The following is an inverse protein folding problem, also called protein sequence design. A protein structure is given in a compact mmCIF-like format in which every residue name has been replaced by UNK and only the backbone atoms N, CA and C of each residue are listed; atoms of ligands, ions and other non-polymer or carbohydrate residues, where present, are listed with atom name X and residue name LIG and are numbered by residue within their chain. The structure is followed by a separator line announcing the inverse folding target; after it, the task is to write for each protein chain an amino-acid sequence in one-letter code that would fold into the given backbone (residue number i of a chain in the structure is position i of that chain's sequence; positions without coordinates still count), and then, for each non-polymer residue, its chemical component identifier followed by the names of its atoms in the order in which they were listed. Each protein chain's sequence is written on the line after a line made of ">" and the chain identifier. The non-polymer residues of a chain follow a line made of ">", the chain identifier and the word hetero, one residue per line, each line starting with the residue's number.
data_IF_738661440937
#
_entry.id   IF_738661440937
#
_cell.length_a   1.000
_cell.length_b   1.000
_cell.length_c   1.000
_cell.angle_alpha   90.00
_cell.angle_beta   90.00
_cell.angle_gamma   90.00
#
_symmetry.space_group_name_H-M   'P 1'
#
loop_
_entity.id
_entity.type
_entity.pdbx_description
1 polymer ?
#
# COMPACT_ATOMS: atom_id res chain seq x y z
N UNK A 1 33.30 69.47 -22.36
CA UNK A 1 33.02 67.39 -22.19
C UNK A 1 32.95 66.99 -20.89
N UNK A 2 31.32 66.78 -20.78
CA UNK A 2 31.28 66.87 -19.04
C UNK A 2 30.95 65.45 -19.53
N UNK A 3 31.64 64.64 -18.31
CA UNK A 3 32.02 63.08 -18.00
C UNK A 3 30.96 63.36 -16.67
N UNK A 4 29.53 62.56 -17.38
CA UNK A 4 28.59 61.94 -15.95
C UNK A 4 29.36 60.66 -15.70
N UNK A 5 29.74 60.45 -14.58
CA UNK A 5 29.94 59.35 -14.05
C UNK A 5 28.69 58.71 -12.89
N UNK A 6 27.72 57.46 -13.36
CA UNK A 6 26.88 56.92 -12.81
C UNK A 6 27.37 56.30 -11.52
N UNK A 7 26.54 56.51 -10.42
CA UNK A 7 26.65 55.55 -9.41
C UNK A 7 25.71 54.54 -9.86
N UNK A 8 26.66 53.39 -9.25
CA UNK A 8 25.82 52.21 -8.85
C UNK A 8 24.57 51.73 -7.80
N UNK A 9 24.29 51.08 -8.01
CA UNK A 9 22.64 51.04 -6.59
C UNK A 9 23.65 50.40 -5.42
N UNK A 10 23.75 51.43 -4.33
CA UNK A 10 23.67 50.42 -3.24
C UNK A 10 22.86 49.94 -2.78
N UNK A 11 22.89 48.38 -2.20
CA UNK A 11 22.10 47.90 -1.70
C UNK A 11 21.59 48.46 -0.26
N UNK A 12 20.01 48.82 0.21
CA UNK A 12 19.92 49.13 1.29
C UNK A 12 20.18 48.18 2.60
N UNK A 13 21.07 48.38 3.87
CA UNK A 13 21.34 47.91 4.46
C UNK A 13 19.90 47.03 5.57
N UNK A 14 18.80 48.03 5.41
CA UNK A 14 17.33 47.20 5.79
C UNK A 14 17.00 46.06 5.02
N UNK A 15 17.43 45.73 4.01
CA UNK A 15 16.60 44.60 3.58
C UNK A 15 18.05 43.38 3.62
N UNK A 16 19.11 43.74 4.09
CA UNK A 16 20.28 42.43 4.40
C UNK A 16 19.82 41.71 5.80
N UNK A 17 19.37 42.94 6.73
CA UNK A 17 19.08 42.45 8.03
C UNK A 17 17.93 42.20 8.23
N UNK A 18 16.83 42.03 7.36
CA UNK A 18 15.84 41.37 7.06
C UNK A 18 15.99 39.84 6.65
N UNK A 19 16.96 39.34 6.03
CA UNK A 19 17.11 38.26 5.63
C UNK A 19 18.12 37.35 6.48
N UNK A 20 18.86 38.23 7.23
CA UNK A 20 20.05 37.78 8.18
C UNK A 20 18.41 37.29 9.52
N UNK A 21 17.91 38.07 9.96
CA UNK A 21 16.86 37.73 10.56
C UNK A 21 15.91 36.74 10.04
N UNK A 22 15.65 36.35 8.84
CA UNK A 22 14.64 35.24 8.31
C UNK A 22 15.28 34.14 8.13
N UNK A 23 16.66 34.18 8.17
CA UNK A 23 17.69 32.48 8.11
C UNK A 23 18.07 32.45 9.56
N UNK A 24 18.13 33.46 10.52
CA UNK A 24 18.50 32.92 11.71
C UNK A 24 16.97 32.39 12.60
N UNK A 25 15.95 32.95 12.30
CA UNK A 25 14.94 32.37 13.04
C UNK A 25 14.06 31.28 11.94
N UNK A 26 14.50 31.26 10.93
CA UNK A 26 14.60 29.67 10.16
C UNK A 26 15.71 28.82 10.81
N UNK A 27 16.68 28.88 11.13
CA UNK A 27 17.35 27.52 12.05
C UNK A 27 17.70 27.51 13.88
N UNK A 28 17.17 28.82 14.00
CA UNK A 28 16.46 28.77 15.48
C UNK A 28 14.74 27.93 15.21
N UNK A 29 14.30 28.52 14.41
CA UNK A 29 12.35 27.37 14.25
C UNK A 29 13.19 26.03 14.17
N UNK A 30 14.17 25.53 13.16
CA UNK A 30 14.25 23.83 12.81
C UNK A 30 14.87 23.41 14.03
N UNK A 31 15.81 23.98 14.85
CA UNK A 31 16.28 23.41 16.30
C UNK A 31 14.96 23.55 17.50
N UNK A 32 13.97 24.29 17.37
CA UNK A 32 12.67 24.32 17.93
C UNK A 32 12.22 23.49 17.36
N UNK A 33 12.31 22.15 16.74
CA UNK A 33 11.50 21.04 16.51
C UNK A 33 10.48 21.08 17.98
N UNK A 34 9.14 21.16 18.19
CA UNK A 34 8.60 20.89 19.25
C UNK A 34 8.75 19.94 20.56
N UNK A 35 9.71 19.76 21.08
CA UNK A 35 10.42 18.91 21.91
C UNK A 35 9.23 18.91 23.15
N UNK A 36 7.99 18.71 22.83
CA UNK A 36 7.38 18.68 24.31
C UNK A 36 7.91 18.08 25.27
N UNK A 37 7.35 19.06 26.54
CA UNK A 37 7.92 19.45 28.14
C UNK A 37 7.84 18.15 29.00
N UNK A 38 7.26 16.96 28.35
CA UNK A 38 6.74 15.83 28.92
C UNK A 38 8.38 15.03 29.33
N UNK A 39 8.56 14.98 30.66
CA UNK A 39 9.54 14.14 30.68
C UNK A 39 9.53 12.39 29.97
N UNK A 40 10.50 12.41 29.17
CA UNK A 40 10.65 10.57 28.65
C UNK A 40 10.68 10.54 30.00
N UNK A 41 9.47 9.98 30.84
CA UNK A 41 9.55 8.35 31.39
C UNK A 41 10.19 7.40 31.01
N UNK A 42 11.17 6.94 31.19
CA UNK A 42 11.65 5.70 30.26
C UNK A 42 10.27 4.93 30.51
N UNK A 43 9.66 4.50 29.70
CA UNK A 43 8.62 3.60 29.76
C UNK A 43 9.03 2.35 30.40
N UNK A 44 8.32 1.56 31.79
CA UNK A 44 8.79 0.70 32.25
C UNK A 44 8.19 -0.54 30.38
N UNK A 45 9.63 -0.44 29.67
CA UNK A 45 9.58 -1.33 29.08
C UNK A 45 9.08 -2.83 29.75
N UNK A 46 8.09 -3.61 29.78
CA UNK A 46 7.70 -4.87 30.03
C UNK A 46 8.60 -5.26 29.28
N UNK A 47 9.92 -5.34 29.30
CA UNK A 47 10.94 -6.41 28.46
C UNK A 47 9.69 -7.82 28.65
N UNK A 48 8.79 -8.16 27.93
CA UNK A 48 8.18 -9.26 27.71
C UNK A 48 9.25 -9.58 26.27
N UNK A 49 10.57 -10.12 27.10
CA UNK A 49 11.66 -10.57 26.19
C UNK A 49 11.48 -12.07 25.27
N UNK A 50 9.80 -12.31 25.26
CA UNK A 50 9.36 -13.40 24.64
C UNK A 50 8.11 -13.11 23.56
N UNK A 51 8.35 -11.90 23.67
CA UNK A 51 7.38 -11.10 22.51
C UNK A 51 7.58 -11.29 21.15
N UNK A 52 7.01 -11.75 20.23
CA UNK A 52 7.01 -11.60 18.84
C UNK A 52 6.89 -10.19 17.68
N UNK A 53 5.84 -9.83 18.70
CA UNK A 53 5.61 -8.29 18.53
C UNK A 53 6.25 -7.32 19.80
N UNK A 54 7.26 -6.83 19.17
CA UNK A 54 8.63 -6.32 19.82
C UNK A 54 8.85 -5.12 18.96
N UNK A 55 8.05 -4.44 18.14
CA UNK A 55 8.69 -2.99 17.39
C UNK A 55 7.29 -2.23 17.95
N UNK A 56 8.16 -1.21 18.36
CA UNK A 56 7.17 -0.16 19.57
C UNK A 56 6.89 0.56 18.46
N UNK A 57 5.21 0.83 18.09
CA UNK A 57 4.54 1.78 17.52
C UNK A 57 3.35 2.05 17.71
N UNK A 58 2.34 2.89 17.85
CA UNK A 58 1.40 3.53 18.18
C UNK A 58 0.23 3.01 17.01
N UNK A 59 -0.63 2.52 17.70
CA UNK A 59 -2.07 2.36 16.50
C UNK A 59 -2.37 3.00 15.13
N UNK A 60 -1.54 4.72 14.91
CA UNK A 60 -2.11 5.58 14.31
C UNK A 60 -0.44 6.03 13.60
N UNK A 61 0.48 5.08 14.01
CA UNK A 61 1.63 5.32 13.07
C UNK A 61 1.79 4.35 11.44
N UNK A 62 2.47 4.52 10.70
CA UNK A 62 2.99 4.00 9.38
C UNK A 62 3.63 2.56 10.10
N UNK A 63 2.94 1.56 9.61
CA UNK A 63 3.76 -0.33 9.93
C UNK A 63 4.82 -0.48 9.84
N UNK A 64 4.90 -0.14 8.09
CA UNK A 64 6.38 0.21 8.05
C UNK A 64 7.42 0.75 8.05
N UNK A 65 6.94 1.97 8.66
CA UNK A 65 7.69 3.10 8.53
C UNK A 65 8.57 2.61 10.35
N UNK A 66 7.44 2.53 11.41
CA UNK A 66 7.81 1.66 12.50
C UNK A 66 8.59 0.66 12.28
N UNK A 67 8.79 -0.30 11.60
CA UNK A 67 9.44 -1.19 11.63
C UNK A 67 11.09 -1.61 10.94
N UNK A 68 11.01 0.00 9.92
CA UNK A 68 12.15 0.24 9.51
C UNK A 68 13.02 1.44 10.33
N UNK A 69 12.32 2.15 11.46
CA UNK A 69 12.91 2.91 12.43
C UNK A 69 13.62 1.83 13.43
N UNK A 70 13.16 0.57 13.53
CA UNK A 70 13.27 -0.44 14.71
C UNK A 70 14.86 -1.03 14.18
N UNK A 71 14.55 -1.46 12.57
CA UNK A 71 15.97 -2.36 11.85
C UNK A 71 17.55 -2.15 12.23
N UNK A 72 17.56 -0.63 13.17
CA UNK A 72 19.28 -0.75 13.15
C UNK A 72 19.64 -1.07 13.82
N UNK A 73 19.83 -2.49 13.51
CA UNK A 73 21.03 -3.42 13.17
C UNK A 73 20.86 -5.24 13.11
N UNK A 74 19.97 -5.86 13.66
CA UNK A 74 19.88 -7.42 14.35
C UNK A 74 19.34 -8.41 12.69
N UNK A 75 20.69 -9.10 13.17
CA UNK A 75 20.21 -10.47 12.72
C UNK A 75 19.24 -11.43 13.03
N UNK A 76 18.17 -10.99 14.16
CA UNK A 76 17.33 -11.75 14.91
C UNK A 76 16.67 -12.48 14.26
N UNK A 77 16.54 -13.96 14.18
CA UNK A 77 16.67 -15.55 13.81
C UNK A 77 15.00 -15.21 14.54
N UNK A 78 14.62 -14.63 15.03
CA UNK A 78 12.93 -14.36 15.36
C UNK A 78 11.99 -14.09 14.67
N UNK A 79 12.26 -13.41 13.75
CA UNK A 79 11.30 -12.73 12.91
C UNK A 79 11.28 -13.61 11.26
N UNK A 80 11.23 -14.66 11.15
CA UNK A 80 11.07 -15.68 10.18
C UNK A 80 9.69 -15.97 10.28
N UNK A 81 9.21 -16.34 9.19
CA UNK A 81 7.97 -16.37 8.73
C UNK A 81 7.83 -17.72 9.17
N UNK A 82 8.28 -18.91 9.52
CA UNK A 82 8.11 -20.31 10.68
C UNK A 82 7.55 -19.79 11.51
N UNK A 83 8.28 -18.81 12.51
CA UNK A 83 8.06 -18.04 13.79
C UNK A 83 6.83 -17.96 13.78
N UNK A 84 6.06 -17.13 12.69
CA UNK A 84 4.45 -16.62 12.57
C UNK A 84 3.93 -17.81 12.37
N UNK A 85 3.72 -18.94 11.38
CA UNK A 85 3.47 -19.66 11.27
C UNK A 85 2.85 -20.86 12.77
N UNK A 86 3.85 -21.15 13.32
CA UNK A 86 3.97 -21.44 14.79
C UNK A 86 3.63 -20.70 15.77
N UNK A 87 3.42 -19.23 15.77
CA UNK A 87 2.44 -18.53 16.54
C UNK A 87 0.85 -19.06 16.25
N UNK A 88 0.28 -19.17 14.98
CA UNK A 88 -0.99 -19.53 14.35
C UNK A 88 -1.51 -20.82 15.04
N UNK A 89 -0.55 -21.79 14.44
CA UNK A 89 -0.51 -23.46 15.29
C UNK A 89 -0.44 -23.16 16.69
N UNK A 90 -0.11 -22.61 16.88
CA UNK A 90 -0.17 -22.28 19.03
C UNK A 90 -1.71 -21.42 19.27
N UNK A 91 -1.93 -20.85 18.64
CA UNK A 91 -2.52 -19.48 19.26
C UNK A 91 -4.18 -20.01 20.01
N UNK A 92 -4.59 -20.27 20.99
CA UNK A 92 -5.84 -20.51 21.73
C UNK A 92 -7.17 -20.34 21.08
N UNK A 93 -7.75 -20.60 20.02
CA UNK A 93 -8.97 -19.71 19.17
C UNK A 93 -9.14 -21.08 18.69
N UNK A 94 -10.88 -21.17 18.15
CA UNK A 94 -11.23 -22.07 17.28
C UNK A 94 -10.99 -21.81 15.51
N UNK A 95 -10.67 -20.37 15.32
CA UNK A 95 -9.85 -19.61 13.89
C UNK A 95 -9.63 -19.04 14.41
N UNK A 96 -8.28 -18.62 13.29
CA UNK A 96 -7.46 -17.59 13.04
C UNK A 96 -7.94 -17.36 11.50
N UNK A 97 -8.04 -15.57 11.45
CA UNK A 97 -8.31 -15.15 10.25
C UNK A 97 -7.19 -14.39 9.95
N UNK A 98 -6.36 -14.71 8.89
CA UNK A 98 -5.12 -13.81 8.47
C UNK A 98 -5.51 -12.87 7.30
N UNK A 99 -5.30 -11.86 7.75
CA UNK A 99 -6.29 -10.72 7.20
C UNK A 99 -5.23 -9.96 6.35
N UNK A 100 -4.85 -10.48 5.27
CA UNK A 100 -3.47 -9.46 4.39
C UNK A 100 -4.12 -7.98 3.83
N UNK A 101 -3.24 -7.25 4.18
CA UNK A 101 -4.17 -5.90 3.87
C UNK A 101 -3.09 -5.26 2.79
N UNK A 102 -3.00 -5.26 1.60
CA UNK A 102 -2.53 -4.39 0.63
C UNK A 102 -2.12 -2.81 0.59
N UNK A 103 -1.48 -2.27 0.91
CA UNK A 103 -0.95 -0.53 0.50
C UNK A 103 -0.18 -0.33 -0.23
N UNK A 104 0.31 0.65 -0.68
CA UNK A 104 1.70 1.26 -1.34
C UNK A 104 2.69 1.49 -0.99
N UNK A 105 3.43 0.59 -1.58
CA UNK A 105 4.85 0.38 -0.72
C UNK A 105 5.85 1.63 -0.69
N UNK A 106 6.01 2.08 -2.42
CA UNK A 106 6.19 3.55 -1.97
C UNK A 106 6.96 4.44 -1.18
N UNK A 107 7.64 5.04 -1.42
CA UNK A 107 8.57 6.15 0.12
C UNK A 107 7.49 7.07 0.32
N UNK A 108 7.47 7.67 -1.20
CA UNK A 108 6.27 8.96 -0.85
C UNK A 108 6.17 9.42 0.14
N UNK A 109 5.69 10.68 0.96
CA UNK A 109 4.09 11.22 1.66
C UNK A 109 3.05 10.53 1.62
N UNK A 110 2.66 10.82 0.06
CA UNK A 110 1.25 10.58 -0.43
C UNK A 110 0.85 9.24 0.17
N UNK A 111 2.25 7.82 -0.02
CA UNK A 111 1.91 6.53 0.11
C UNK A 111 1.99 6.47 1.70
N UNK A 112 2.73 7.15 2.28
CA UNK A 112 2.32 6.78 3.81
C UNK A 112 1.23 7.60 4.33
N UNK A 113 0.80 8.32 3.72
CA UNK A 113 -0.35 8.95 4.39
C UNK A 113 -1.72 7.91 4.11
N UNK A 114 -1.51 7.34 2.59
CA UNK A 114 -2.03 6.00 2.50
C UNK A 114 -2.33 4.91 3.36
N UNK A 115 -0.85 4.48 3.62
CA UNK A 115 -0.72 3.24 4.48
C UNK A 115 -1.49 3.70 5.71
N UNK A 116 -1.46 5.05 6.89
CA UNK A 116 -1.94 5.30 7.65
C UNK A 116 -3.36 5.11 8.06
N UNK A 117 -4.26 5.62 6.74
CA UNK A 117 -5.17 6.00 6.08
C UNK A 117 -6.01 4.81 6.27
N UNK A 118 -5.51 3.61 5.42
CA UNK A 118 -5.99 2.05 5.16
C UNK A 118 -5.75 1.29 6.78
N UNK A 119 -4.48 1.78 7.77
CA UNK A 119 -4.51 1.05 8.83
C UNK A 119 -5.81 1.32 9.70
N UNK A 120 -6.04 3.07 9.96
CA UNK A 120 -6.99 3.72 10.54
C UNK A 120 -8.36 3.15 9.98
N UNK A 121 -8.83 3.17 9.01
CA UNK A 121 -10.05 2.57 8.42
C UNK A 121 -9.71 0.94 9.03
N UNK A 122 -8.91 -0.25 9.08
CA UNK A 122 -8.70 -1.40 9.11
C UNK A 122 -9.46 -1.76 10.70
N UNK A 123 -8.59 -1.25 11.31
CA UNK A 123 -8.16 -1.10 12.83
C UNK A 123 -10.12 -0.47 13.31
N UNK A 124 -10.42 1.23 12.90
CA UNK A 124 -11.78 1.32 13.25
C UNK A 124 -12.73 0.14 12.86
N UNK A 125 -12.81 -0.58 11.62
CA UNK A 125 -13.83 -1.90 11.37
C UNK A 125 -13.50 -2.79 12.62
N UNK A 126 -12.41 -3.13 12.80
CA UNK A 126 -12.19 -3.78 13.92
C UNK A 126 -12.92 -3.18 14.75
N UNK A 127 -12.93 -2.78 15.56
CA UNK A 127 -13.15 -1.80 16.82
C UNK A 127 -14.56 -1.86 16.75
N UNK A 128 -15.52 -1.49 15.16
CA UNK A 128 -16.73 -1.41 15.29
C UNK A 128 -17.67 -3.17 15.29
N UNK A 129 -16.37 -3.71 15.44
CA UNK A 129 -17.30 -5.57 15.42
C UNK A 129 -16.51 -6.20 16.58
N UNK A 130 -16.05 -5.04 17.36
CA UNK A 130 -15.35 -5.52 18.98
C UNK A 130 -14.20 -6.23 18.94
N UNK A 131 -13.55 -5.93 18.22
CA UNK A 131 -11.96 -6.57 18.55
C UNK A 131 -11.30 -5.47 18.57
N UNK A 132 -10.23 -6.02 19.35
CA UNK A 132 -9.22 -5.10 20.02
C UNK A 132 -7.61 -5.70 20.15
N UNK A 133 -6.49 -4.78 19.92
CA UNK A 133 -5.34 -5.63 19.77
C UNK A 133 -4.39 -6.42 21.05
N UNK A 134 -3.92 -7.36 20.48
CA UNK A 134 -3.68 -7.75 21.41
C UNK A 134 -2.47 -7.40 22.13
N UNK A 135 -2.13 -6.44 21.52
CA UNK A 135 -0.60 -5.32 22.15
C UNK A 135 -1.17 -4.21 20.86
N UNK A 136 -1.24 -3.31 21.95
CA UNK A 136 -1.43 -1.78 21.55
C UNK A 136 -0.11 -0.69 21.15
N UNK A 137 0.93 -1.10 21.77
CA UNK A 137 1.96 -0.86 21.57
C UNK A 137 2.59 -0.99 21.02
N UNK A 138 3.18 -2.42 19.94
CA UNK A 138 3.94 -3.37 19.37
C UNK A 138 3.54 -3.94 18.29
N UNK A 139 3.90 -3.32 17.81
CA UNK A 139 3.87 -4.74 15.71
C UNK A 139 4.36 -5.74 16.06
N UNK A 140 4.41 -6.64 15.64
CA UNK A 140 5.39 -7.74 14.93
C UNK A 140 5.60 -7.51 13.29
N UNK A 141 6.99 -8.04 13.01
CA UNK A 141 7.35 -8.77 11.85
C UNK A 141 7.92 -9.65 11.15
N UNK A 142 7.40 -9.95 10.15
CA UNK A 142 8.47 -11.66 9.29
C UNK A 142 9.21 -10.66 8.32
N UNK A 143 10.46 -11.28 8.33
CA UNK A 143 11.77 -11.36 7.37
C UNK A 143 11.48 -12.20 6.72
N UNK A 144 11.36 -12.61 5.18
CA UNK A 144 11.31 -13.69 4.26
C UNK A 144 12.40 -13.51 3.70
N UNK A 145 13.10 -14.86 3.67
CA UNK A 145 14.45 -14.96 2.81
C UNK A 145 13.88 -14.44 1.53
N UNK A 146 14.12 -13.37 0.60
CA UNK A 146 14.75 -13.30 -0.54
C UNK A 146 15.40 -14.10 -1.25
N UNK A 147 14.95 -15.74 -1.75
CA UNK A 147 15.25 -16.58 -2.64
C UNK A 147 16.98 -16.76 -2.96
N UNK A 148 17.84 -16.63 -2.27
CA UNK A 148 19.14 -16.80 -2.18
C UNK A 148 19.55 -17.44 -3.61
N UNK A 149 19.41 -17.07 -4.55
CA UNK A 149 19.49 -18.12 -5.82
C UNK A 149 18.24 -17.10 -6.83
N UNK A 150 18.93 -16.38 -7.88
CA UNK A 150 18.09 -15.63 -8.74
C UNK A 150 16.78 -15.15 -8.31
N UNK A 151 17.34 -13.51 -8.72
CA UNK A 151 15.93 -12.75 -8.26
C UNK A 151 14.69 -13.17 -9.08
N UNK A 152 13.67 -14.34 -8.75
CA UNK A 152 12.53 -14.69 -9.63
C UNK A 152 11.60 -13.89 -9.04
N UNK A 153 10.69 -13.61 -10.39
CA UNK A 153 10.04 -12.58 -9.94
C UNK A 153 8.87 -13.00 -9.03
N UNK A 154 8.88 -13.99 -8.57
CA UNK A 154 8.21 -14.91 -7.36
C UNK A 154 8.58 -14.76 -5.94
N UNK A 155 9.64 -14.08 -5.36
CA UNK A 155 9.84 -13.83 -3.97
C UNK A 155 8.97 -12.76 -3.50
N UNK A 156 8.54 -12.99 -1.69
CA UNK A 156 7.96 -12.40 -1.24
C UNK A 156 8.69 -10.89 -0.80
N UNK A 157 7.84 -10.38 -0.23
CA UNK A 157 8.30 -9.04 0.35
C UNK A 157 9.61 -9.42 1.64
N UNK A 158 10.19 -8.41 1.87
CA UNK A 158 11.62 -8.98 2.30
C UNK A 158 10.77 -8.45 3.63
N UNK A 159 9.94 -7.84 3.89
CA UNK A 159 9.46 -7.55 5.44
C UNK A 159 7.75 -7.03 5.10
N UNK A 160 7.13 -8.15 6.04
CA UNK A 160 5.72 -7.95 6.27
C UNK A 160 5.33 -7.78 7.87
N UNK A 161 4.99 -6.08 8.21
CA UNK A 161 4.11 -5.88 9.83
C UNK A 161 3.13 -7.08 9.75
N UNK A 162 3.09 -7.36 10.97
CA UNK A 162 1.75 -7.88 11.77
C UNK A 162 1.49 -7.14 12.95
N UNK A 163 0.12 -7.74 13.27
CA UNK A 163 -0.30 -7.35 14.25
C UNK A 163 -1.74 -8.03 14.55
N UNK A 164 -1.99 -9.00 16.00
CA UNK A 164 -3.09 -9.74 16.50
C UNK A 164 -4.40 -8.55 16.55
N UNK A 165 -5.29 -9.47 16.47
CA UNK A 165 -6.44 -8.71 17.57
C UNK A 165 -7.27 -9.90 17.97
N UNK A 166 -7.56 -9.35 19.10
CA UNK A 166 -8.27 -10.32 20.04
C UNK A 166 -10.19 -10.12 20.23
N UNK A 167 -11.11 -10.96 20.34
CA UNK A 167 -12.36 -10.56 20.58
C UNK A 167 -12.28 -9.24 21.70
N UNK A 168 -13.45 -8.45 21.93
CA UNK A 168 -13.25 -7.34 23.17
C UNK A 168 -14.60 -8.10 24.02
N UNK A 169 -14.84 -7.38 25.12
CA UNK A 169 -15.47 -8.02 26.09
C UNK A 169 -17.52 -8.07 25.91
N UNK A 170 -18.08 -7.14 24.77
CA UNK A 170 -19.22 -7.13 24.26
C UNK A 170 -19.30 -7.92 22.88
N UNK A 171 -18.37 -8.62 22.53
CA UNK A 171 -18.62 -9.19 21.34
C UNK A 171 -19.40 -10.84 21.22
N UNK A 172 -20.89 -9.94 20.87
CA UNK A 172 -22.12 -10.99 20.57
C UNK A 172 -21.66 -12.39 19.96
N UNK A 173 -20.55 -12.05 19.24
CA UNK A 173 -19.53 -13.29 18.93
C UNK A 173 -18.87 -13.59 20.37
N UNK A 174 -19.69 -14.77 20.73
CA UNK A 174 -18.49 -15.74 21.55
C UNK A 174 -17.10 -16.48 20.67
N UNK A 175 -17.08 -15.80 19.39
CA UNK A 175 -16.45 -16.29 18.63
C UNK A 175 -15.24 -16.86 18.94
N UNK A 176 -14.52 -17.67 19.49
CA UNK A 176 -13.05 -18.32 19.65
C UNK A 176 -12.52 -18.00 18.35
N UNK A 177 -12.49 -16.78 17.68
CA UNK A 177 -12.11 -16.19 16.37
C UNK A 177 -10.53 -14.96 17.24
N UNK A 178 -9.53 -15.37 16.82
CA UNK A 178 -8.91 -14.26 16.39
C UNK A 178 -8.19 -13.87 14.79
N UNK A 179 -8.01 -12.42 14.90
CA UNK A 179 -7.54 -11.74 13.50
C UNK A 179 -6.26 -11.71 13.75
N UNK A 180 -5.56 -11.93 12.30
CA UNK A 180 -4.07 -11.63 12.25
C UNK A 180 -4.22 -10.66 11.00
N UNK A 181 -3.30 -9.44 11.49
CA UNK A 181 -3.44 -8.38 9.96
C UNK A 181 -2.14 -8.73 9.67
N UNK A 182 -2.28 -8.84 8.24
CA UNK A 182 -0.57 -8.37 7.67
C UNK A 182 -0.82 -7.35 6.50
N UNK A 183 0.34 -6.64 7.08
CA UNK A 183 0.38 -5.07 6.65
C UNK A 183 0.99 -5.40 5.02
N UNK A 184 0.95 -5.38 3.54
CA UNK A 184 1.22 -6.44 2.55
C UNK A 184 1.65 -5.22 1.88
N UNK A 185 3.24 -4.78 1.12
CA UNK A 185 3.45 -3.66 0.50
C UNK A 185 3.01 -4.43 -1.15
N UNK A 186 2.28 -3.77 -1.79
CA UNK A 186 1.12 -3.75 -2.85
C UNK A 186 2.28 -3.61 -4.13
N UNK A 187 3.38 -2.84 -3.85
CA UNK A 187 4.15 -2.78 -5.05
C UNK A 187 5.46 -4.02 -4.95
N UNK A 188 5.33 -4.71 -3.42
CA UNK A 188 6.28 -5.48 -3.82
C UNK A 188 5.54 -6.86 -4.22
N UNK A 189 4.62 -7.00 -4.42
CA UNK A 189 3.78 -8.07 -5.01
C UNK A 189 3.50 -8.35 -6.60
N UNK A 190 3.69 -6.98 -7.48
CA UNK A 190 4.16 -6.86 -8.38
C UNK A 190 5.29 -7.83 -8.77
N UNK A 191 5.16 -8.17 -10.73
CA UNK A 191 4.43 -8.22 -10.87
C UNK A 191 3.36 -9.87 -10.83
N UNK A 192 3.47 -10.27 -10.13
CA UNK A 192 2.54 -11.83 -9.99
C UNK A 192 2.28 -12.10 -8.48
N UNK A 193 0.96 -11.32 -8.24
CA UNK A 193 0.61 -10.96 -6.96
C UNK A 193 -0.43 -11.93 -6.28
N UNK A 194 -0.93 -12.74 -7.39
CA UNK A 194 -1.54 -13.97 -6.87
C UNK A 194 -0.74 -15.05 -6.39
N UNK A 195 0.20 -15.59 -7.07
CA UNK A 195 1.60 -16.45 -6.49
C UNK A 195 2.26 -15.93 -5.50
N UNK A 196 2.87 -15.01 -5.13
CA UNK A 196 3.17 -14.23 -4.14
C UNK A 196 2.05 -14.61 -2.93
N UNK A 197 0.92 -14.10 -3.33
CA UNK A 197 -0.09 -14.54 -2.08
C UNK A 197 -0.02 -15.82 -1.73
N UNK A 198 -0.45 -16.79 -2.84
CA UNK A 198 -0.05 -18.50 -3.03
C UNK A 198 1.15 -19.02 -1.96
N UNK A 199 2.27 -18.20 -1.88
CA UNK A 199 3.53 -18.55 -1.87
C UNK A 199 3.87 -18.08 -0.01
N UNK A 200 2.72 -17.20 -0.12
CA UNK A 200 2.81 -16.57 1.59
C UNK A 200 1.76 -17.34 2.02
N UNK A 201 0.28 -17.80 1.50
CA UNK A 201 -0.20 -18.91 2.24
C UNK A 201 0.73 -20.55 2.54
N UNK A 202 1.09 -20.88 1.58
CA UNK A 202 1.61 -22.14 1.66
C UNK A 202 2.68 -21.61 2.67
N UNK A 203 3.47 -20.79 3.03
CA UNK A 203 4.62 -20.74 3.95
C UNK A 203 3.85 -20.21 5.33
N UNK A 204 2.72 -19.52 5.30
CA UNK A 204 1.82 -19.73 6.53
C UNK A 204 1.37 -20.90 7.06
N UNK A 205 1.02 -21.46 6.29
CA UNK A 205 0.13 -23.13 6.99
C UNK A 205 1.49 -24.24 7.02
N UNK A 206 2.62 -23.59 6.63
CA UNK A 206 3.89 -24.73 7.10
C UNK A 206 3.52 -25.61 6.30
N UNK A 207 3.14 -25.84 4.89
CA UNK A 207 3.21 -26.99 3.58
C UNK A 207 4.76 -26.93 3.19
N UNK A 208 5.62 -26.30 3.45
CA UNK A 208 7.28 -26.67 3.30
C UNK A 208 7.69 -27.29 4.18
N UNK A 209 7.35 -28.25 4.38
CA UNK A 209 8.28 -29.52 5.05
C UNK A 209 8.70 -30.59 4.77
N UNK A 210 9.78 -30.65 5.21
CA UNK A 210 11.45 -31.48 5.41
C UNK A 210 10.73 -32.82 4.83
N UNK A 211 10.59 -33.62 4.29
CA UNK A 211 10.52 -35.20 4.01
C UNK A 211 10.50 -36.32 5.21
N UNK A 212 11.55 -35.68 5.67
CA UNK A 212 11.38 -36.73 7.06
C UNK A 212 10.98 -36.21 8.30
N UNK A 213 10.61 -35.46 8.70
CA UNK A 213 10.02 -34.78 10.36
C UNK A 213 8.82 -35.37 10.58
N UNK A 214 8.74 -36.51 11.01
CA UNK A 214 7.65 -37.50 11.80
C UNK A 214 7.12 -35.84 13.06
N UNK A 215 6.21 -35.09 12.36
CA UNK A 215 5.11 -33.90 13.38
C UNK A 215 4.10 -34.89 14.28
N UNK A 216 4.15 -34.81 15.49
CA UNK A 216 2.63 -35.41 15.95
C UNK A 216 1.64 -33.94 15.88
N UNK A 217 0.94 -34.35 15.06
CA UNK A 217 -0.79 -33.57 14.02
C UNK A 217 -1.38 -32.51 15.92
N UNK A 218 -0.83 -32.21 16.21
CA UNK A 218 -1.41 -30.54 16.87
C UNK A 218 -2.22 -30.31 16.06
N UNK A 219 -3.34 -30.79 16.10
CA UNK A 219 -4.66 -29.39 15.60
C UNK A 219 -4.79 -28.26 15.84
N UNK A 220 -3.84 -27.33 15.04
CA UNK A 220 -3.89 -25.79 15.53
C UNK A 220 -5.57 -25.31 14.80
N UNK A 221 -5.62 -24.13 15.50
CA UNK A 221 -7.06 -23.78 14.42
C UNK A 221 -7.05 -23.73 13.34
N UNK A 222 -8.34 -23.80 12.67
CA UNK A 222 -8.65 -23.64 11.59
C UNK A 222 -8.21 -21.95 10.97
N UNK A 223 -7.63 -22.12 9.97
CA UNK A 223 -6.78 -20.76 9.11
C UNK A 223 -8.03 -20.58 8.39
N UNK A 224 -8.62 -18.69 8.27
CA UNK A 224 -9.25 -18.65 7.34
C UNK A 224 -8.31 -17.57 6.38
N UNK A 225 -8.12 -17.15 4.89
CA UNK A 225 -7.12 -16.05 4.42
C UNK A 225 -8.24 -14.79 3.78
N UNK A 226 -7.78 -13.87 4.01
CA UNK A 226 -8.63 -12.62 3.35
C UNK A 226 -7.74 -12.20 3.13
N UNK A 227 -8.12 -11.07 1.83
CA UNK A 227 -6.81 -9.86 1.08
C UNK A 227 -8.08 -9.01 1.08
N UNK A 228 -7.48 -7.70 1.39
CA UNK A 228 -8.40 -6.22 1.42
C UNK A 228 -7.20 -5.98 0.18
N UNK A 229 -6.93 -6.24 -1.10
CA UNK A 229 -6.86 -5.42 -1.78
C UNK A 229 -6.74 -6.34 -3.31
N UNK A 230 -6.06 -5.26 -4.49
CA UNK A 230 -5.33 -4.54 -4.38
C UNK A 230 -5.12 -3.35 -3.98
N UNK A 231 -4.31 -2.64 -3.77
CA UNK A 231 -4.22 -1.20 -3.10
C UNK A 231 -4.43 -0.25 -4.61
N UNK A 232 -3.98 -0.42 -5.76
CA UNK A 232 -4.18 0.32 -7.20
C UNK A 232 -4.68 -1.24 -7.97
N UNK A 233 -5.17 0.29 -9.44
CA UNK A 233 -5.63 -0.81 -10.32
C UNK A 233 -4.27 -0.93 -11.48
N UNK A 234 -3.68 -1.03 -10.37
CA UNK A 234 -2.03 -1.29 -11.60
C UNK A 234 -1.55 -2.85 -11.07
N UNK A 235 -1.80 -3.01 -9.79
CA UNK A 235 -1.73 -4.94 -9.65
C UNK A 235 -3.08 -5.29 -9.88
N UNK A 236 -4.27 -4.69 -9.50
CA UNK A 236 -5.52 -5.63 -10.34
C UNK A 236 -4.96 -5.62 -11.73
N UNK A 237 -4.62 -5.13 -12.14
CA UNK A 237 -4.35 -5.28 -13.98
C UNK A 237 -2.91 -6.49 -13.79
N UNK A 238 -2.17 -6.64 -12.61
CA UNK A 238 -1.34 -7.36 -12.96
C UNK A 238 -1.73 -9.16 -12.37
N UNK A 239 -2.76 -8.61 -11.67
CA UNK A 239 -3.77 -10.03 -11.04
C UNK A 239 -4.00 -10.70 -12.60
N UNK A 240 -4.85 -9.73 -13.33
CA UNK A 240 -5.22 -10.18 -14.66
C UNK A 240 -4.47 -10.99 -15.52
N UNK A 241 -3.06 -10.48 -15.84
CA UNK A 241 -2.02 -10.41 -16.60
C UNK A 241 -1.50 -11.81 -16.29
N UNK A 242 -1.30 -12.28 -14.78
CA UNK A 242 -0.70 -13.34 -14.50
C UNK A 242 -1.86 -14.19 -14.76
N UNK A 243 -2.92 -14.35 -14.70
CA UNK A 243 -4.32 -15.31 -14.76
C UNK A 243 -3.91 -15.43 -16.43
N UNK A 244 -4.56 -14.51 -17.22
CA UNK A 244 -4.04 -15.19 -18.69
C UNK A 244 -2.93 -15.41 -19.35
N UNK A 245 -1.66 -15.33 -18.47
CA UNK A 245 -0.27 -15.97 -18.42
C UNK A 245 0.17 -17.54 -18.41
N UNK A 246 -0.88 -17.72 -16.85
CA UNK A 246 -0.71 -18.95 -15.92
C UNK A 246 -2.14 -20.04 -15.88
N UNK A 247 -2.41 -21.30 -17.18
CA UNK A 247 -3.11 -22.03 -17.01
C UNK A 247 -3.11 -23.08 -15.82
N UNK A 248 -2.34 -22.49 -14.60
CA UNK A 248 -2.59 -23.48 -13.54
C UNK A 248 -1.61 -23.06 -12.30
N UNK A 249 -2.01 -23.18 -11.29
CA UNK A 249 -1.19 -23.14 -9.97
C UNK A 249 -2.03 -22.42 -9.11
N UNK A 250 -3.08 -22.54 -8.90
CA UNK A 250 -3.81 -21.63 -8.38
C UNK A 250 -4.67 -22.40 -7.04
N UNK A 251 -4.60 -23.98 -7.20
CA UNK A 251 -4.99 -24.81 -5.88
C UNK A 251 -4.67 -24.48 -4.68
N UNK A 252 -3.19 -23.97 -4.61
CA UNK A 252 -2.68 -23.29 -3.30
C UNK A 252 -3.93 -22.22 -2.46
N UNK A 253 -4.54 -21.63 -3.78
CA UNK A 253 -5.47 -20.17 -3.34
C UNK A 253 -6.50 -20.58 -2.81
N UNK A 254 -7.18 -22.02 -2.98
CA UNK A 254 -8.53 -22.59 -2.53
C UNK A 254 -8.97 -22.10 -1.02
N UNK A 255 -10.04 -21.08 -0.74
CA UNK A 255 -10.79 -20.76 0.06
C UNK A 255 -9.99 -19.28 0.04
N UNK A 256 -9.23 -19.44 -0.55
CA UNK A 256 -9.01 -17.47 -0.45
C UNK A 256 -9.75 -16.39 -0.96
N UNK A 257 -10.15 -15.45 -0.08
CA UNK A 257 -11.23 -14.37 -0.36
C UNK A 257 -10.19 -13.23 -0.56
N UNK A 258 -10.49 -12.15 -1.63
CA UNK A 258 -9.76 -11.06 -1.91
C UNK A 258 -10.71 -10.15 -2.19
N UNK A 259 -11.30 -8.85 -1.67
CA UNK A 259 -11.89 -7.84 -1.75
C UNK A 259 -10.82 -6.61 -2.21
N UNK A 260 -11.62 -5.92 -3.54
CA UNK A 260 -10.64 -5.00 -3.82
C UNK A 260 -11.85 -3.36 -3.39
N UNK A 261 -11.51 -2.57 -2.58
CA UNK A 261 -12.05 -1.66 -1.97
C UNK A 261 -11.53 -0.06 -3.17
N UNK A 262 -10.59 -0.33 -3.34
CA UNK A 262 -9.33 0.98 -3.84
C UNK A 262 -9.16 0.44 -5.45
N UNK A 263 -9.00 -0.09 -5.88
CA UNK A 263 -8.80 -0.46 -7.47
C UNK A 263 -9.86 -0.16 -8.35
N UNK A 264 -9.59 1.16 -8.76
CA UNK A 264 -11.14 1.61 -9.46
C UNK A 264 -11.14 1.75 -10.95
N UNK A 265 -10.07 1.16 -11.65
CA UNK A 265 -10.26 1.38 -12.81
C UNK A 265 -10.94 0.43 -13.43
N UNK A 266 -11.73 0.80 -15.03
CA UNK A 266 -12.95 -0.15 -15.52
C UNK A 266 -12.30 -1.21 -15.97
N UNK A 267 -13.22 -2.13 -16.32
CA UNK A 267 -13.33 -3.12 -16.44
C UNK A 267 -12.83 -4.19 -17.97
N UNK A 268 -13.59 -3.24 -18.45
CA UNK A 268 -12.81 -3.40 -20.06
C UNK A 268 -11.53 -2.77 -20.71
N UNK A 269 -10.80 -1.66 -19.63
CA UNK A 269 -9.70 -1.94 -19.96
C UNK A 269 -8.54 -2.59 -18.93
N UNK A 270 -9.29 -3.02 -18.29
CA UNK A 270 -8.74 -4.31 -17.12
C UNK A 270 -8.51 -5.49 -17.77
N UNK A 271 -9.41 -5.40 -18.64
CA UNK A 271 -9.83 -7.30 -19.92
C UNK A 271 -9.27 -6.96 -20.91
N UNK A 272 -9.03 -5.91 -21.44
CA UNK A 272 -8.66 -5.40 -23.11
C UNK A 272 -7.42 -6.44 -23.31
N UNK A 273 -6.69 -7.10 -22.60
CA UNK A 273 -5.76 -8.00 -23.59
C UNK A 273 -6.50 -9.70 -23.72
N UNK A 274 -7.68 -9.71 -22.94
CA UNK A 274 -8.42 -11.05 -22.69
C UNK A 274 -9.46 -11.27 -24.16
N UNK A 275 -8.96 -11.98 -25.15
CA UNK A 275 -9.11 -12.42 -26.61
C UNK A 275 -10.82 -13.02 -26.32
N UNK A 276 -10.61 -13.85 -25.61
CA UNK A 276 -11.91 -14.91 -25.42
C UNK A 276 -12.62 -14.53 -23.64
N UNK A 277 -12.32 -13.18 -23.07
CA UNK A 277 -13.29 -13.03 -22.16
C UNK A 277 -14.98 -13.10 -22.50
N UNK A 278 -15.72 -14.12 -21.92
CA UNK A 278 -16.91 -13.71 -21.77
C UNK A 278 -17.83 -13.12 -20.60
N UNK A 279 -16.43 -12.82 -19.90
CA UNK A 279 -17.18 -11.91 -18.75
C UNK A 279 -17.13 -10.32 -18.45
N UNK A 280 -18.01 -10.08 -18.66
CA UNK A 280 -18.40 -8.56 -18.44
C UNK A 280 -17.70 -7.64 -17.72
N UNK A 281 -17.21 -8.06 -16.38
CA UNK A 281 -16.46 -7.19 -15.07
C UNK A 281 -15.79 -8.62 -14.31
N UNK A 282 -14.55 -7.78 -13.87
CA UNK A 282 -13.61 -8.60 -12.99
C UNK A 282 -14.04 -9.40 -11.95
N UNK A 283 -14.95 -9.24 -11.46
CA UNK A 283 -15.26 -10.78 -10.75
C UNK A 283 -15.58 -11.59 -11.55
N UNK A 284 -16.52 -11.43 -12.25
CA UNK A 284 -16.83 -12.74 -13.32
C UNK A 284 -15.64 -13.48 -14.02
N UNK A 285 -14.70 -13.10 -14.35
CA UNK A 285 -13.43 -12.62 -14.48
C UNK A 285 -12.55 -13.62 -13.97
N UNK A 286 -12.42 -13.47 -12.17
CA UNK A 286 -11.95 -14.32 -11.44
C UNK A 286 -12.74 -15.83 -11.50
N UNK A 287 -13.87 -15.73 -11.29
CA UNK A 287 -14.75 -16.88 -10.88
C UNK A 287 -14.38 -18.08 -11.94
N UNK A 288 -14.66 -17.33 -13.35
CA UNK A 288 -14.41 -18.24 -14.24
C UNK A 288 -13.16 -18.74 -14.35
N UNK A 289 -11.75 -18.31 -14.05
CA UNK A 289 -10.74 -18.19 -14.46
C UNK A 289 -9.85 -18.94 -13.11
N UNK A 290 -10.32 -18.50 -12.09
CA UNK A 290 -9.72 -18.26 -10.39
C UNK A 290 -10.59 -19.12 -9.63
N UNK A 291 -11.48 -20.43 -10.07
CA UNK A 291 -12.33 -21.63 -9.28
C UNK A 291 -12.16 -21.60 -7.85
N UNK A 292 -10.82 -21.38 -7.46
CA UNK A 292 -10.56 -21.29 -5.78
C UNK A 292 -9.91 -20.24 -5.32
N UNK A 293 -10.77 -19.42 -5.63
CA UNK A 293 -10.35 -17.96 -5.53
C UNK A 293 -11.71 -17.32 -5.45
N UNK A 294 -12.48 -16.66 -4.33
CA UNK A 294 -13.31 -15.68 -4.42
C UNK A 294 -12.96 -13.90 -4.22
N UNK A 295 -13.09 -13.79 -5.51
CA UNK A 295 -12.90 -12.34 -5.82
C UNK A 295 -14.00 -11.26 -5.42
N UNK A 296 -13.82 -10.15 -4.87
CA UNK A 296 -15.42 -9.25 -4.81
C UNK A 296 -14.26 -7.54 -5.18
N UNK A 297 -14.80 -6.84 -5.79
CA UNK A 297 -14.91 -5.43 -5.78
C UNK A 297 -15.80 -4.64 -5.35
N UNK A 298 -15.61 -3.93 -4.20
CA UNK A 298 -16.38 -3.34 -3.70
C UNK A 298 -16.50 -1.69 -3.26
N UNK A 299 -15.97 -1.67 -4.80
CA UNK A 299 -15.92 -0.13 -4.89
C UNK A 299 -16.31 0.13 -6.73
N UNK A 300 -17.07 1.12 -6.51
CA UNK A 300 -17.25 2.08 -7.78
C UNK A 300 -16.04 1.75 -8.91
N UNK A 301 -16.58 1.82 -10.44
CA UNK A 301 -15.57 2.20 -11.17
C UNK A 301 -15.48 3.56 -12.42
N UNK A 302 -14.19 3.74 -12.82
CA UNK A 302 -13.62 5.12 -13.39
C UNK A 302 -14.79 5.11 -14.48
N UNK A 303 -15.65 4.49 -14.94
CA UNK A 303 -16.68 5.01 -15.91
C UNK A 303 -17.90 5.58 -15.08
N UNK A 304 -18.13 5.21 -14.44
CA UNK A 304 -19.07 5.87 -12.94
C UNK A 304 -18.68 7.54 -13.08
N UNK A 305 -17.49 7.30 -12.58
CA UNK A 305 -16.85 8.84 -11.95
C UNK A 305 -16.83 9.51 -13.35
N UNK A 306 -16.24 8.94 -14.24
CA UNK A 306 -15.96 9.87 -15.62
C UNK A 306 -17.55 10.88 -16.32
N UNK A 307 -18.33 9.40 -16.47
CA UNK A 307 -19.57 9.63 -17.02
C UNK A 307 -20.23 11.25 -15.98
N UNK A 308 -20.28 10.89 -14.87
CA UNK A 308 -20.98 12.28 -13.62
C UNK A 308 -19.81 13.11 -14.23
N UNK A 309 -18.49 13.40 -14.00
CA UNK A 309 -17.43 14.03 -14.53
C UNK A 309 -17.70 15.04 -16.09
N UNK A 310 -18.35 13.96 -16.76
CA UNK A 310 -18.58 14.63 -18.04
C UNK A 310 -20.15 15.89 -17.86
N UNK A 311 -20.94 15.05 -17.48
CA UNK A 311 -22.20 16.42 -16.87
C UNK A 311 -21.83 17.03 -16.44
N UNK A 312 -21.21 17.19 -15.27
CA UNK A 312 -20.50 18.30 -14.17
C UNK A 312 -19.85 19.02 -15.03
N UNK A 313 -19.06 18.89 -15.57
CA UNK A 313 -18.39 19.78 -16.48
C UNK A 313 -19.64 20.87 -17.53
N UNK A 314 -20.55 19.94 -18.17
CA UNK A 314 -21.33 20.27 -19.17
C UNK A 314 -21.72 21.85 -18.46
N UNK A 315 -22.65 21.36 -16.93
CA UNK A 315 -23.03 22.08 -15.82
C UNK A 315 -22.63 23.76 -15.86
N UNK A 316 -20.73 23.56 -16.09
CA UNK A 316 -20.19 24.36 -15.79
C UNK A 316 -19.49 25.52 -16.74
N UNK A 317 -20.26 24.92 -17.95
CA UNK A 317 -20.09 25.54 -19.59
C UNK A 317 -18.65 25.14 -20.25
N UNK A 318 -18.21 24.01 -19.47
CA UNK A 318 -16.91 23.19 -20.13
C UNK A 318 -17.96 21.80 -20.72
N UNK A 319 -18.44 21.82 -21.19
CA UNK A 319 -19.12 20.23 -22.07
C UNK A 319 -17.67 19.97 -23.10
N UNK A 320 -17.36 18.43 -22.65
CA UNK A 320 -16.29 17.99 -23.72
C UNK A 320 -17.31 17.43 -24.37
N UNK A 321 -18.42 17.40 -24.91
CA UNK A 321 -19.41 17.16 -26.02
C UNK A 321 -19.33 18.15 -26.82
N UNK A 322 -19.23 19.76 -26.49
CA UNK A 322 -19.26 21.27 -27.55
C UNK A 322 -18.03 21.07 -27.86
N UNK A 323 -18.14 21.22 -29.68
CA UNK A 323 -16.56 21.39 -30.28
C UNK A 323 -15.78 22.93 -29.65
N UNK A 324 -16.68 23.56 -28.99
CA UNK A 324 -15.87 25.13 -28.29
C UNK A 324 -14.75 24.80 -27.25
N UNK A 325 -15.64 23.65 -26.23
CA UNK A 325 -14.83 23.26 -25.37
C UNK A 325 -13.60 22.37 -25.44
N UNK A 326 -12.43 23.33 -24.71
CA UNK A 326 -10.98 21.95 -24.28
C UNK A 326 -10.85 21.28 -22.83
N UNK A 327 -10.89 20.35 -22.92
CA UNK A 327 -10.37 20.03 -21.92
C UNK A 327 -8.67 19.47 -21.60
N UNK A 328 -8.02 19.91 -20.77
CA UNK A 328 -7.08 19.37 -20.52
C UNK A 328 -7.10 18.13 -19.01
N UNK A 329 -6.33 16.53 -19.56
CA UNK A 329 -6.36 15.47 -19.11
C UNK A 329 -5.18 15.24 -18.32
N UNK A 330 -4.01 15.58 -17.14
CA UNK A 330 -2.90 15.61 -16.84
C UNK A 330 -2.65 14.36 -15.87
N UNK A 331 -2.17 13.27 -16.16
CA UNK A 331 -2.34 11.67 -15.52
C UNK A 331 -0.69 11.04 -15.71
N UNK A 332 0.14 10.45 -14.60
CA UNK A 332 1.19 9.69 -15.00
C UNK A 332 1.47 8.70 -15.75
N UNK A 333 2.30 8.42 -16.59
CA UNK A 333 2.88 7.93 -17.84
C UNK A 333 2.90 6.38 -17.39
N UNK A 334 3.53 6.20 -16.54
CA UNK A 334 4.24 4.67 -15.73
C UNK A 334 2.84 3.39 -15.05
N UNK A 335 2.12 4.62 -15.02
CA UNK A 335 1.02 3.87 -14.15
C UNK A 335 0.01 2.97 -14.80
N UNK A 336 -0.11 1.89 -14.82
CA UNK A 336 -1.35 1.61 -15.42
C UNK A 336 -2.65 2.56 -15.30
N UNK A 337 -3.40 2.94 -14.24
CA UNK A 337 -4.21 3.64 -13.68
C UNK A 337 -4.13 5.21 -14.34
N UNK A 338 -2.86 5.49 -14.27
CA UNK A 338 -2.94 6.87 -14.92
C UNK A 338 -3.10 7.28 -16.41
N UNK A 339 -2.56 5.72 -16.99
CA UNK A 339 -2.99 5.48 -18.65
C UNK A 339 -4.26 5.31 -19.06
N UNK A 340 -4.84 4.54 -18.04
CA UNK A 340 -6.36 4.12 -18.21
C UNK A 340 -7.54 5.39 -17.93
N UNK A 341 -7.86 5.64 -17.00
CA UNK A 341 -8.28 7.23 -16.89
C UNK A 341 -8.95 8.21 -17.63
N UNK A 342 -7.66 8.24 -18.31
CA UNK A 342 -7.81 10.03 -19.40
C UNK A 342 -8.58 8.35 -20.72
N UNK A 343 -8.32 7.42 -20.84
CA UNK A 343 -9.18 6.52 -21.59
C UNK A 343 -10.38 6.63 -21.71
N UNK A 344 -10.86 6.08 -20.41
CA UNK A 344 -12.31 5.81 -19.79
C UNK A 344 -13.03 6.95 -19.80
N UNK A 345 -12.08 8.51 -19.65
CA UNK A 345 -13.19 9.54 -19.77
C UNK A 345 -13.38 9.65 -20.98
N UNK A 346 -12.20 9.75 -22.04
CA UNK A 346 -12.85 10.43 -23.37
C UNK A 346 -13.64 9.26 -24.10
N UNK A 347 -14.46 7.98 -23.68
CA UNK A 347 -14.91 6.78 -23.88
C UNK A 347 -16.59 7.17 -23.21
N UNK A 348 -16.59 7.93 -22.14
CA UNK A 348 -17.98 8.58 -21.52
C UNK A 348 -18.13 10.20 -22.52
N UNK A 349 -16.85 10.63 -23.43
CA UNK A 349 -17.64 11.87 -23.82
C UNK A 349 -17.77 11.06 -25.43
N UNK A 350 -17.06 10.33 -25.65
CA UNK A 350 -17.74 10.11 -27.12
C UNK A 350 -18.40 8.26 -26.94
N UNK A 351 -19.53 8.63 -27.37
CA UNK A 351 -20.34 7.06 -26.80
C UNK A 351 -20.36 6.00 -28.05
N UNK A 352 -19.31 6.14 -28.91
CA UNK A 352 -18.95 5.46 -29.59
C UNK A 352 -17.67 4.84 -29.65
N UNK A 353 -17.22 3.75 -29.36
CA UNK A 353 -15.78 2.76 -28.55
C UNK A 353 -14.97 2.65 -29.58
N UNK A 354 -14.56 4.10 -30.38
CA UNK A 354 -13.52 4.11 -31.25
C UNK A 354 -13.15 5.51 -31.22
N UNK A 355 -11.69 5.04 -30.02
CA UNK A 355 -10.81 6.38 -29.86
C UNK A 355 -10.45 6.79 -30.81
N UNK A 356 -11.22 7.62 -31.55
CA UNK A 356 -10.93 8.93 -32.09
C UNK A 356 -10.32 9.90 -31.20
N UNK A 357 -9.06 10.19 -31.41
CA UNK A 357 -8.65 11.70 -30.92
C UNK A 357 -9.21 12.69 -30.88
N UNK A 358 -10.07 13.07 -29.93
CA UNK A 358 -10.92 14.04 -29.86
C UNK A 358 -9.67 15.20 -29.86
N UNK A 359 -9.35 15.50 -31.09
CA UNK A 359 -8.53 17.09 -31.31
C UNK A 359 -8.44 18.13 -29.42
N UNK A 360 -10.13 17.91 -29.31
CA UNK A 360 -10.23 19.00 -27.99
C UNK A 360 -9.67 18.37 -26.77
N UNK A 361 -9.55 17.25 -26.61
CA UNK A 361 -9.36 16.71 -25.07
C UNK A 361 -7.47 16.36 -25.15
N UNK A 362 -7.44 17.37 -24.85
CA UNK A 362 -5.67 17.48 -24.49
C UNK A 362 -4.62 15.94 -23.48
N UNK A 363 -4.38 15.32 -23.64
CA UNK A 363 -3.51 14.27 -22.59
C UNK A 363 -1.67 15.09 -22.61
N UNK A 364 -1.74 15.04 -21.32
CA UNK A 364 -0.36 15.50 -20.67
C UNK A 364 -0.07 14.20 -19.93
N UNK A 365 0.96 13.77 -19.98
CA UNK A 365 1.02 12.88 -18.87
C UNK A 365 2.68 13.32 -18.09
N UNK A 366 3.14 12.76 -17.22
CA UNK A 366 4.29 13.27 -16.13
C UNK A 366 4.88 11.36 -15.52
N UNK A 367 6.06 11.40 -15.29
CA UNK A 367 6.52 10.70 -14.78
C UNK A 367 6.65 10.28 -13.24
N UNK A 368 5.91 9.58 -12.16
CA UNK A 368 5.79 9.45 -10.83
C UNK A 368 7.15 9.83 -9.87
N UNK A 369 7.21 10.24 -8.56
CA UNK A 369 8.48 10.77 -8.55
C UNK A 369 8.91 12.62 -9.13
N UNK A 370 8.36 13.40 -9.27
CA UNK A 370 8.78 14.71 -10.34
C UNK A 370 9.52 15.53 -9.09
N UNK A 371 9.25 15.24 -7.46
CA UNK A 371 9.95 15.19 -6.08
C UNK A 371 11.65 14.42 -6.35
N UNK A 372 12.01 13.86 -7.10
CA UNK A 372 13.30 13.08 -7.05
C UNK A 372 13.64 12.39 -5.71
N UNK A 373 12.25 11.72 -4.66
CA UNK A 373 12.59 11.11 -3.49
C UNK A 373 12.73 9.98 -4.31
N UNK A 374 13.83 8.88 -3.73
CA UNK A 374 14.34 7.56 -3.82
C UNK A 374 13.98 6.98 -2.14
N UNK A 375 13.41 5.58 -2.59
CA UNK A 375 12.88 4.72 -1.36
C UNK A 375 14.45 4.67 -0.21
N UNK A 376 14.36 5.19 0.63
CA UNK A 376 15.83 5.29 1.38
C UNK A 376 16.89 6.73 1.94
N UNK A 377 16.24 7.80 1.32
CA UNK A 377 16.52 8.94 1.24
C UNK A 377 16.40 9.80 2.57
N UNK A 378 15.97 9.32 3.70
CA UNK A 378 15.53 9.75 4.76
C UNK A 378 17.28 9.64 5.72
N UNK A 379 18.44 9.37 5.02
CA UNK A 379 19.63 9.49 6.00
C UNK A 379 20.74 10.22 5.05
N UNK A 380 21.05 11.39 4.66
CA UNK A 380 22.10 12.09 4.25
C UNK A 380 22.15 13.86 4.57
N UNK A 381 21.18 14.50 4.84
CA UNK A 381 21.81 15.98 5.34
C UNK A 381 21.51 16.19 6.78
N UNK A 382 22.91 15.59 7.29
CA UNK A 382 23.01 16.03 8.89
C UNK A 382 24.32 15.40 9.46
N UNK A 383 25.35 15.45 8.54
CA UNK A 383 26.93 15.20 9.01
C UNK A 383 27.91 16.52 7.79
N UNK A 384 27.44 17.39 8.01
CA UNK A 384 28.19 18.40 8.02
C UNK A 384 29.28 18.52 8.98
N UNK A 385 30.07 17.68 9.29
CA UNK A 385 31.17 17.71 10.64
C UNK A 385 32.22 18.70 9.96
N UNK A 386 32.72 19.84 10.88
CA UNK A 386 33.02 21.07 10.60
C UNK A 386 34.45 20.26 11.69
N UNK A 387 35.05 20.27 9.93
CA UNK A 387 36.90 19.69 10.81
C UNK A 387 37.94 20.98 10.21
N UNK A 388 38.25 21.21 11.91
CA UNK A 388 39.57 22.32 11.90
C UNK A 388 39.85 22.83 11.21
#
# INVERSE_FOLDING_TARGET
>A
MDNQQRQGPGLPISGGAVVIAFIIGSLFVQQLAFKGSRPRVPGHGVSTSASLEDVQARLWEDPFAAVRRHRTDSKDARHKIESLAEQIVRKKTEEVIVLGVMVFGGPYAKNAERRIRSRHATLSALSALDFVPDNAEHLGYIKTDQDKGNATKEGLPEIVPYEWFVPGFDSKHKLKRTILILWLDDDAFYPTPLAKISKLKSRLQGEVKDPHEKSDKSEGPKTTFKILGPAGSTNLRAMVDEILQSDSGWETLKGVQIFSPSATAEDELLLEKCDRCYSSNITDFFADNVKSVTFLRTIGTDNVLTDALVDELARRGADPRDSRSHIALISEWDTFYGRALPRTFIRSVSSDNKTKEIDRIHRFSYLRGIDGQLPGDLHSDASGSVSS
#
